data_IF_058679238817
#
_entry.id   IF_058679238817
#
_cell.length_a   1.000
_cell.length_b   1.000
_cell.length_c   1.000
_cell.angle_alpha   90.00
_cell.angle_beta   90.00
_cell.angle_gamma   90.00
#
_symmetry.space_group_name_H-M   'P 1'
#
loop_
_entity.id
_entity.type
_entity.pdbx_description
1 polymer ?
#
# COMPACT_ATOMS: atom_id res chain seq x y z
N UNK A 1 -16.68 -20.58 24.56
CA UNK A 1 -16.15 -21.21 23.10
C UNK A 1 -15.83 -22.36 23.55
N UNK A 2 -16.49 -23.16 21.89
CA UNK A 2 -16.65 -24.78 21.78
C UNK A 2 -15.85 -24.89 20.83
N UNK A 3 -14.96 -25.87 21.01
CA UNK A 3 -13.76 -26.67 19.66
C UNK A 3 -13.96 -27.95 20.45
N UNK A 4 -14.23 -28.80 19.64
CA UNK A 4 -13.87 -30.37 19.88
C UNK A 4 -13.28 -30.79 18.35
N UNK A 5 -11.99 -30.89 18.54
CA UNK A 5 -11.89 -31.87 17.58
C UNK A 5 -12.16 -33.58 17.40
N UNK A 6 -11.52 -34.49 17.08
CA UNK A 6 -10.96 -36.03 17.08
C UNK A 6 -12.08 -36.86 17.66
N UNK A 7 -12.20 -38.33 16.87
CA UNK A 7 -11.22 -38.60 15.99
C UNK A 7 -11.73 -40.23 15.68
N UNK A 8 -11.25 -40.83 14.21
CA UNK A 8 -11.19 -42.33 13.67
C UNK A 8 -12.00 -43.63 13.80
N UNK A 9 -11.36 -44.32 13.59
CA UNK A 9 -11.57 -45.70 13.41
C UNK A 9 -12.92 -46.51 13.00
N UNK A 10 -13.15 -47.37 11.91
CA UNK A 10 -12.91 -48.77 11.82
C UNK A 10 -13.38 -49.23 10.57
N UNK A 11 -11.61 -49.87 10.12
CA UNK A 11 -11.91 -51.52 9.71
C UNK A 11 -12.97 -52.46 9.55
N UNK A 12 -12.94 -52.75 8.18
CA UNK A 12 -12.38 -53.83 7.61
C UNK A 12 -13.19 -55.05 8.22
N UNK A 13 -13.14 -55.97 7.01
CA UNK A 13 -13.23 -57.66 6.71
C UNK A 13 -14.24 -58.22 6.61
N UNK A 14 -14.31 -59.41 5.67
CA UNK A 14 -15.10 -60.68 5.23
C UNK A 14 -15.45 -60.87 4.50
N UNK A 15 -14.75 -61.54 3.40
CA UNK A 15 -14.91 -63.02 3.35
C UNK A 15 -16.28 -63.64 3.02
N UNK A 16 -16.23 -64.74 2.38
CA UNK A 16 -15.35 -65.47 1.68
C UNK A 16 -16.37 -66.92 1.04
N UNK A 17 -15.53 -67.67 -0.38
CA UNK A 17 -15.20 -67.81 -1.06
C UNK A 17 -15.36 -68.87 -2.63
N UNK A 18 -14.88 -69.21 -3.31
CA UNK A 18 -14.86 -70.57 -3.73
C UNK A 18 -14.77 -70.75 -5.40
N UNK A 19 -13.74 -71.03 -5.97
CA UNK A 19 -12.81 -71.75 -6.90
C UNK A 19 -13.80 -72.56 -8.12
N UNK A 20 -13.36 -72.34 -9.44
CA UNK A 20 -12.58 -73.22 -10.14
C UNK A 20 -12.16 -72.94 -11.63
N UNK A 21 -11.18 -72.92 -11.49
CA UNK A 21 -10.30 -73.69 -12.97
C UNK A 21 -11.07 -72.94 -14.34
N UNK A 22 -9.75 -72.21 -15.07
CA UNK A 22 -9.04 -73.10 -15.76
C UNK A 22 -7.20 -71.75 -16.18
N UNK A 23 -6.48 -72.43 -16.35
CA UNK A 23 -5.19 -72.05 -16.32
C UNK A 23 -4.87 -71.33 -17.73
N UNK A 24 -4.55 -69.94 -17.79
CA UNK A 24 -2.90 -70.28 -18.80
C UNK A 24 -2.09 -68.92 -18.44
N UNK A 25 -0.69 -68.91 -18.55
CA UNK A 25 0.36 -68.28 -18.74
C UNK A 25 0.45 -66.91 -18.39
N UNK A 26 1.38 -66.31 -17.42
CA UNK A 26 1.41 -64.83 -17.41
C UNK A 26 2.14 -64.19 -18.15
N UNK A 27 1.23 -63.68 -19.29
CA UNK A 27 2.33 -62.51 -20.08
C UNK A 27 2.55 -61.13 -19.12
N UNK A 28 3.43 -61.04 -18.43
CA UNK A 28 4.03 -59.42 -17.88
C UNK A 28 4.25 -58.51 -18.99
N UNK A 29 3.22 -57.45 -18.66
CA UNK A 29 3.22 -56.44 -19.95
C UNK A 29 2.86 -55.12 -19.00
N UNK A 30 4.06 -54.81 -17.87
CA UNK A 30 4.53 -53.56 -17.37
C UNK A 30 3.99 -52.30 -18.46
N UNK A 31 2.78 -51.66 -18.09
CA UNK A 31 2.45 -51.06 -19.06
C UNK A 31 3.27 -49.29 -18.71
N UNK A 32 4.49 -49.28 -19.63
CA UNK A 32 5.47 -48.12 -19.36
C UNK A 32 4.41 -46.75 -19.76
N UNK A 33 4.03 -46.60 -18.72
CA UNK A 33 3.58 -44.67 -18.58
C UNK A 33 4.32 -43.99 -19.51
N UNK A 34 3.49 -43.88 -20.91
CA UNK A 34 4.33 -43.22 -21.72
C UNK A 34 5.06 -41.70 -21.53
N UNK A 35 5.76 -41.52 -20.50
CA UNK A 35 6.61 -40.16 -20.09
C UNK A 35 6.20 -39.10 -21.17
N UNK A 36 5.02 -38.31 -21.44
CA UNK A 36 5.24 -37.07 -22.48
C UNK A 36 6.54 -36.55 -22.32
N UNK A 37 7.25 -36.32 -23.29
CA UNK A 37 8.69 -35.93 -23.65
C UNK A 37 7.79 -34.09 -23.91
N UNK A 38 7.92 -33.64 -22.78
CA UNK A 38 7.62 -32.31 -22.90
C UNK A 38 8.53 -31.62 -23.26
N UNK A 39 8.68 -31.01 -24.74
CA UNK A 39 9.85 -29.98 -25.14
C UNK A 39 9.56 -28.68 -24.30
N UNK A 40 10.16 -28.80 -22.75
CA UNK A 40 10.17 -27.16 -22.55
C UNK A 40 10.67 -26.30 -23.19
N UNK A 41 10.02 -25.27 -24.26
CA UNK A 41 10.87 -24.80 -24.82
C UNK A 41 11.70 -23.46 -23.64
N UNK A 42 12.89 -23.79 -23.93
CA UNK A 42 13.79 -23.66 -22.88
C UNK A 42 13.78 -21.97 -22.76
N UNK A 43 13.04 -21.23 -23.44
CA UNK A 43 12.61 -19.43 -23.28
C UNK A 43 11.50 -18.96 -22.11
N UNK A 44 10.29 -19.56 -22.57
CA UNK A 44 9.17 -19.28 -21.56
C UNK A 44 9.02 -20.50 -20.13
N UNK A 45 10.56 -20.91 -19.72
CA UNK A 45 10.85 -21.54 -18.31
C UNK A 45 10.44 -20.61 -17.24
N UNK A 46 10.37 -20.81 -15.87
CA UNK A 46 10.26 -20.06 -15.02
C UNK A 46 11.36 -18.94 -14.81
N UNK A 47 12.51 -19.17 -15.71
CA UNK A 47 13.74 -18.19 -15.21
C UNK A 47 13.64 -17.09 -16.84
N UNK A 48 12.79 -17.57 -17.93
CA UNK A 48 11.95 -16.25 -18.83
C UNK A 48 11.11 -15.53 -18.34
N UNK A 49 10.23 -16.21 -17.34
CA UNK A 49 9.11 -15.52 -16.13
C UNK A 49 9.88 -14.28 -15.74
N UNK A 50 11.23 -14.70 -14.96
CA UNK A 50 11.42 -13.72 -13.82
C UNK A 50 12.22 -12.50 -14.86
N UNK A 51 13.11 -12.97 -15.72
CA UNK A 51 14.11 -12.19 -16.26
C UNK A 51 13.06 -11.16 -16.79
N UNK A 52 11.62 -11.10 -17.55
CA UNK A 52 10.82 -10.40 -18.13
C UNK A 52 10.22 -9.71 -16.76
N UNK A 53 9.85 -10.04 -15.54
CA UNK A 53 9.23 -9.17 -14.56
C UNK A 53 10.35 -8.72 -13.86
N UNK A 54 11.66 -8.91 -14.20
CA UNK A 54 13.13 -8.39 -13.48
C UNK A 54 12.97 -7.00 -14.83
N UNK A 55 13.12 -7.46 -16.09
CA UNK A 55 13.55 -6.08 -17.08
C UNK A 55 12.27 -4.88 -16.90
N UNK A 56 11.30 -5.61 -16.63
CA UNK A 56 9.92 -4.65 -16.29
C UNK A 56 10.49 -3.96 -15.18
N UNK A 57 10.45 -4.34 -13.84
CA UNK A 57 10.84 -3.92 -13.07
C UNK A 57 12.36 -2.75 -12.98
N UNK A 58 13.20 -2.83 -13.52
CA UNK A 58 14.22 -2.23 -13.75
C UNK A 58 14.37 -0.82 -14.58
N UNK A 59 13.64 -1.21 -16.06
CA UNK A 59 12.70 0.13 -16.74
C UNK A 59 11.79 0.81 -15.72
N UNK A 60 10.95 0.49 -15.05
CA UNK A 60 9.90 0.94 -14.68
C UNK A 60 11.09 1.82 -13.09
N UNK A 61 11.94 1.33 -12.63
CA UNK A 61 13.14 2.11 -11.83
C UNK A 61 13.81 3.47 -12.64
N UNK A 62 14.29 2.75 -13.90
CA UNK A 62 14.82 3.64 -14.74
C UNK A 62 14.49 4.93 -14.66
N UNK A 63 13.12 5.08 -15.35
CA UNK A 63 12.39 5.66 -15.23
C UNK A 63 11.58 6.39 -14.03
N UNK A 64 11.60 6.10 -12.99
CA UNK A 64 11.72 7.31 -11.84
C UNK A 64 12.84 7.48 -11.17
N UNK A 65 13.89 7.19 -11.60
CA UNK A 65 15.28 7.79 -11.69
C UNK A 65 15.90 8.92 -12.34
N UNK A 66 15.47 8.58 -13.98
CA UNK A 66 15.39 9.62 -14.62
C UNK A 66 14.35 10.82 -14.55
N UNK A 67 13.57 10.88 -14.33
CA UNK A 67 12.76 12.02 -14.13
C UNK A 67 13.59 13.08 -13.44
N UNK A 68 13.05 14.68 -13.96
CA UNK A 68 14.00 15.25 -13.14
C UNK A 68 13.29 15.57 -11.36
N UNK A 69 13.90 16.21 -10.81
CA UNK A 69 13.15 15.94 -9.54
C UNK A 69 12.59 17.21 -9.38
N UNK A 70 11.87 16.62 -8.78
CA UNK A 70 10.33 17.74 -8.52
C UNK A 70 10.71 19.07 -8.32
N UNK A 71 10.02 20.09 -8.79
CA UNK A 71 10.16 21.28 -8.89
C UNK A 71 10.80 21.84 -7.59
N UNK A 72 11.33 22.66 -7.06
CA UNK A 72 11.72 22.72 -5.85
C UNK A 72 10.47 23.35 -4.97
N UNK A 73 10.15 22.74 -4.16
CA UNK A 73 9.07 23.41 -3.41
C UNK A 73 9.20 24.54 -2.75
N UNK A 74 8.76 25.30 -3.30
CA UNK A 74 8.50 26.84 -3.00
C UNK A 74 7.44 26.81 -1.86
N UNK A 75 8.15 26.30 -0.80
CA UNK A 75 7.23 26.70 0.64
C UNK A 75 7.48 28.05 1.04
N UNK A 76 8.24 29.04 0.53
CA UNK A 76 8.94 30.16 1.15
C UNK A 76 7.14 30.86 1.66
N UNK A 77 7.36 31.40 2.64
CA UNK A 77 5.83 32.56 2.94
C UNK A 77 6.37 33.50 3.01
N UNK A 78 5.36 33.97 2.11
CA UNK A 78 5.25 36.35 1.96
C UNK A 78 6.29 36.42 3.33
N UNK A 79 7.38 37.52 2.82
CA UNK A 79 7.67 38.32 3.64
C UNK A 79 6.85 39.24 4.88
N UNK A 80 5.55 39.26 4.03
CA UNK A 80 5.06 40.79 5.06
C UNK A 80 3.68 39.79 5.81
N UNK A 81 3.97 38.35 5.79
CA UNK A 81 2.81 37.47 6.55
C UNK A 81 2.39 37.79 8.12
N UNK A 82 3.67 38.18 8.83
CA UNK A 82 3.96 38.49 9.99
C UNK A 82 3.16 40.25 10.30
N UNK A 83 3.17 40.64 9.44
CA UNK A 83 2.77 42.21 9.71
C UNK A 83 1.19 42.57 9.09
N UNK A 84 1.05 41.40 7.83
CA UNK A 84 -0.40 41.45 7.65
C UNK A 84 -1.18 40.77 9.36
N UNK A 85 -0.81 39.29 9.51
CA UNK A 85 -1.21 39.30 10.32
C UNK A 85 -1.57 40.08 11.67
N UNK A 86 -0.85 40.82 12.13
CA UNK A 86 -0.37 41.80 13.17
C UNK A 86 -1.45 43.13 12.75
N UNK A 87 -1.86 43.46 11.53
CA UNK A 87 -2.51 43.93 11.46
C UNK A 87 -4.24 43.64 11.26
N UNK A 88 -4.35 42.38 11.72
CA UNK A 88 -6.19 41.91 11.98
C UNK A 88 -6.41 42.62 13.05
N UNK A 89 -7.67 43.07 12.83
CA UNK A 89 -8.43 43.48 14.08
C UNK A 89 -8.88 42.73 14.68
N UNK A 90 -8.92 42.42 16.56
CA UNK A 90 -9.55 41.61 17.63
C UNK A 90 -8.60 40.72 17.69
N UNK A 91 -7.57 40.92 17.80
CA UNK A 91 -6.73 39.58 17.99
C UNK A 91 -5.25 40.08 18.73
N UNK A 92 -5.31 39.33 20.27
CA UNK A 92 -4.07 39.52 20.98
C UNK A 92 -2.71 39.41 20.21
N UNK A 93 -1.43 40.05 20.47
CA UNK A 93 -0.19 39.72 20.22
C UNK A 93 0.10 38.38 20.58
N UNK A 94 -0.03 37.63 21.82
CA UNK A 94 0.06 36.27 21.68
C UNK A 94 -0.49 35.59 20.98
N UNK A 95 -2.22 35.81 20.69
CA UNK A 95 -2.87 34.89 19.49
C UNK A 95 -2.08 35.19 18.22
N UNK A 96 -1.87 36.26 17.35
CA UNK A 96 -1.26 36.42 16.20
C UNK A 96 0.38 35.69 16.67
N UNK A 97 1.06 35.71 17.30
CA UNK A 97 2.86 35.04 17.12
C UNK A 97 2.38 33.45 17.74
N UNK A 98 0.92 32.68 18.15
CA UNK A 98 0.74 31.07 18.07
C UNK A 98 0.44 30.88 16.76
N UNK A 99 -0.42 31.56 16.21
CA UNK A 99 -1.39 31.20 15.14
C UNK A 99 0.04 31.93 14.05
N UNK A 100 0.90 32.84 13.70
CA UNK A 100 1.93 32.70 12.73
C UNK A 100 3.11 31.31 13.01
N UNK A 101 3.29 31.01 14.11
CA UNK A 101 4.41 29.94 14.31
C UNK A 101 3.71 28.52 13.51
N UNK A 102 2.13 28.78 13.76
CA UNK A 102 1.25 27.13 13.30
C UNK A 102 1.62 27.66 11.39
N UNK A 103 1.37 28.50 11.09
CA UNK A 103 1.77 29.23 9.68
C UNK A 103 3.30 28.88 8.83
N UNK A 104 4.36 28.84 9.81
CA UNK A 104 5.38 28.79 9.42
C UNK A 104 5.72 27.11 9.51
N UNK A 105 5.14 26.78 10.27
CA UNK A 105 5.63 25.30 10.48
C UNK A 105 4.52 24.10 9.62
N UNK A 106 3.48 24.87 8.43
CA UNK A 106 3.21 24.67 7.82
C UNK A 106 2.84 25.24 6.60
N UNK A 107 3.81 25.27 5.62
CA UNK A 107 3.55 26.75 4.61
C UNK A 107 2.43 26.67 3.77
N UNK A 108 2.37 25.63 3.39
CA UNK A 108 1.14 25.00 2.21
C UNK A 108 -0.14 25.39 3.06
N UNK A 109 -0.60 25.84 4.67
CA UNK A 109 -1.68 26.07 4.65
C UNK A 109 -1.21 27.97 4.59
N UNK A 110 -0.29 28.27 5.32
CA UNK A 110 -0.14 29.68 5.13
C UNK A 110 -0.32 30.25 4.09
N UNK A 111 0.61 29.90 2.75
CA UNK A 111 0.75 30.00 1.07
C UNK A 111 -1.01 29.93 1.13
N UNK A 112 -2.20 29.18 1.62
CA UNK A 112 -3.58 28.74 0.76
C UNK A 112 -4.16 30.37 1.76
N UNK A 113 -3.65 30.42 3.13
CA UNK A 113 -4.12 31.44 4.34
C UNK A 113 -4.37 33.02 3.26
N UNK A 114 -2.49 33.25 2.89
CA UNK A 114 -2.45 34.70 2.51
C UNK A 114 -3.12 34.93 1.47
N UNK A 115 -3.82 33.91 0.74
CA UNK A 115 -4.37 34.38 -0.71
C UNK A 115 -6.18 34.31 0.00
N UNK A 116 -6.19 34.44 1.20
CA UNK A 116 -8.10 34.20 1.30
C UNK A 116 -8.01 36.33 1.38
N UNK A 117 -9.43 36.54 1.22
CA UNK A 117 -10.12 37.63 1.11
C UNK A 117 -9.78 38.22 2.93
N UNK A 118 -10.06 39.40 3.08
CA UNK A 118 -9.74 39.57 4.44
C UNK A 118 -10.96 39.07 5.64
N UNK A 119 -12.26 38.92 5.38
CA UNK A 119 -13.38 37.86 6.09
C UNK A 119 -12.68 36.82 6.45
N UNK A 120 -12.40 36.53 5.52
CA UNK A 120 -11.97 34.71 5.21
C UNK A 120 -10.23 34.60 6.30
N UNK A 121 -9.68 35.66 6.24
CA UNK A 121 -8.93 35.42 6.99
C UNK A 121 -8.88 35.50 8.54
N UNK A 122 -9.73 36.55 8.84
CA UNK A 122 -10.92 36.49 10.32
C UNK A 122 -11.14 35.31 10.69
N UNK A 123 -12.03 34.35 9.79
CA UNK A 123 -12.47 33.23 10.07
C UNK A 123 -11.37 32.04 10.26
N UNK A 124 -10.53 31.90 9.49
CA UNK A 124 -9.34 31.11 10.11
C UNK A 124 -8.62 31.22 11.42
N UNK A 125 -8.31 32.68 11.75
CA UNK A 125 -7.52 32.71 12.99
C UNK A 125 -8.86 32.66 14.10
N UNK A 126 -9.98 33.14 13.68
CA UNK A 126 -10.91 32.95 15.02
C UNK A 126 -11.08 31.42 15.15
N UNK A 127 -11.18 30.26 14.35
CA UNK A 127 -11.74 29.00 14.36
C UNK A 127 -10.43 28.39 14.99
N UNK A 128 -9.27 29.03 14.50
CA UNK A 128 -7.50 28.25 15.31
C UNK A 128 -7.19 28.81 16.78
N UNK A 129 -7.98 29.76 17.07
CA UNK A 129 -7.95 30.19 18.24
C UNK A 129 -8.71 29.96 19.36
N UNK A 130 -9.91 29.88 18.89
CA UNK A 130 -11.08 28.90 19.53
C UNK A 130 -10.76 27.66 20.34
N UNK A 131 -10.29 26.88 19.07
CA UNK A 131 -9.66 25.46 19.58
C UNK A 131 -8.17 25.71 20.42
N UNK A 132 -7.20 26.48 20.15
CA UNK A 132 -5.99 26.93 20.80
C UNK A 132 -5.78 27.33 22.28
N UNK A 133 -7.10 28.09 22.72
CA UNK A 133 -7.81 29.05 23.72
C UNK A 133 -9.21 28.65 24.46
N UNK A 134 -9.61 27.56 24.37
CA UNK A 134 -10.63 27.28 25.08
C UNK A 134 -10.78 28.13 26.46
N UNK A 135 -11.86 28.95 26.41
CA UNK A 135 -12.77 29.38 27.59
C UNK A 135 -12.27 31.42 27.82
N UNK A 136 -11.66 32.06 26.85
CA UNK A 136 -10.86 33.05 26.56
C UNK A 136 -12.42 34.13 25.93
#
# INVERSE_FOLDING_TARGET
MNGNGESEMNTNGGSDANVSLDNQCPTSSASKAKRAKSSVTEEEGLIGAINRVGEKLACAIEKVATQPPPPPLNDDLPEDLFEMLSSLPGYESTQISVYYAYLVANPRMGRAFYKLPFEHKLNWVAMFIADKFPGH
#
